data_IF_160293499635
#
_entry.id   IF_160293499635
#
_cell.length_a   1.000
_cell.length_b   1.000
_cell.length_c   1.000
_cell.angle_alpha   90.00
_cell.angle_beta   90.00
_cell.angle_gamma   90.00
#
_symmetry.space_group_name_H-M   'P 1'
#
loop_
_entity.id
_entity.type
_entity.pdbx_description
1 polymer ?
#
# COMPACT_ATOMS: atom_id res chain seq x y z
N UNK A 1 -11.95 -7.62 -24.16
CA UNK A 1 -10.69 -6.95 -23.45
C UNK A 1 -10.36 -7.74 -22.53
N UNK A 2 -9.08 -8.59 -22.58
CA UNK A 2 -8.00 -9.08 -21.45
C UNK A 2 -8.11 -8.31 -20.07
N UNK A 3 -8.75 -8.25 -19.09
CA UNK A 3 -8.25 -8.52 -17.52
C UNK A 3 -7.78 -9.45 -16.40
N UNK A 4 -6.24 -9.13 -16.26
CA UNK A 4 -6.00 -10.24 -15.41
C UNK A 4 -5.48 -9.44 -14.41
N UNK A 5 -5.98 -10.59 -13.29
CA UNK A 5 -5.11 -9.88 -12.19
C UNK A 5 -4.65 -11.43 -11.28
N UNK A 6 -3.69 -11.28 -10.77
CA UNK A 6 -2.84 -11.97 -10.32
C UNK A 6 -1.35 -12.33 -9.17
N UNK A 7 -1.90 -12.77 -8.38
CA UNK A 7 -0.80 -13.04 -7.13
C UNK A 7 0.84 -13.45 -8.00
N UNK A 8 1.95 -12.41 -7.69
CA UNK A 8 3.14 -12.69 -8.04
C UNK A 8 3.44 -14.22 -6.82
N UNK A 9 4.71 -15.02 -6.94
CA UNK A 9 5.41 -15.29 -5.94
C UNK A 9 6.07 -14.43 -5.14
N UNK A 10 5.78 -14.72 -3.58
CA UNK A 10 6.36 -13.89 -2.57
C UNK A 10 7.43 -13.52 -2.61
N UNK A 11 7.55 -12.22 -2.12
CA UNK A 11 9.31 -11.84 -2.02
C UNK A 11 9.50 -11.43 -0.66
N UNK A 12 10.73 -11.43 -0.61
CA UNK A 12 10.97 -10.83 1.13
C UNK A 12 10.37 -8.86 1.36
N UNK A 13 9.79 -8.01 0.23
CA UNK A 13 9.32 -7.17 0.15
C UNK A 13 7.73 -7.76 0.06
N UNK A 14 7.01 -9.22 0.50
CA UNK A 14 5.78 -8.93 0.13
C UNK A 14 4.84 -9.56 -0.36
N UNK A 15 3.85 -9.66 -0.83
CA UNK A 15 2.92 -10.25 -2.06
C UNK A 15 2.92 -9.54 -3.24
N UNK A 16 3.43 -9.26 -4.17
CA UNK A 16 3.21 -8.42 -5.38
C UNK A 16 1.76 -8.74 -5.93
N UNK A 17 0.98 -8.30 -6.59
CA UNK A 17 -0.22 -7.92 -7.40
C UNK A 17 0.09 -7.74 -8.59
N UNK A 18 0.16 -8.12 -9.84
CA UNK A 18 0.12 -7.74 -11.02
C UNK A 18 -1.67 -7.69 -11.39
N UNK A 19 -1.32 -6.55 -12.21
CA UNK A 19 -2.92 -6.07 -12.79
C UNK A 19 -2.92 -5.74 -13.76
N UNK A 20 -3.06 -6.62 -15.12
CA UNK A 20 -3.20 -6.08 -16.43
C UNK A 20 -4.62 -5.94 -17.05
N UNK A 21 -4.96 -4.88 -17.68
CA UNK A 21 -6.08 -4.37 -18.10
C UNK A 21 -5.68 -2.63 -19.00
N UNK A 22 -6.77 -3.06 -20.18
CA UNK A 22 -6.64 -1.78 -20.72
C UNK A 22 -7.87 -0.84 -20.68
N UNK A 23 -7.77 0.13 -21.14
CA UNK A 23 -8.93 1.60 -20.76
C UNK A 23 -8.81 1.67 -22.98
N UNK A 24 -10.52 1.90 -22.80
CA UNK A 24 -10.77 2.64 -24.29
C UNK A 24 -10.28 3.83 -24.46
N UNK A 25 -10.03 4.54 -23.53
CA UNK A 25 -9.57 6.39 -23.74
C UNK A 25 -8.34 6.12 -23.91
N UNK A 26 -8.13 6.79 -24.79
CA UNK A 26 -6.67 7.20 -25.55
C UNK A 26 -6.10 8.23 -25.10
N UNK A 27 -6.93 9.30 -24.39
CA UNK A 27 -6.61 10.52 -23.88
C UNK A 27 -5.54 10.28 -22.78
N UNK A 28 -4.76 10.94 -22.63
CA UNK A 28 -3.60 10.90 -21.41
C UNK A 28 -4.20 11.41 -20.48
N UNK A 29 -5.18 12.26 -19.92
CA UNK A 29 -5.25 12.60 -18.46
C UNK A 29 -6.69 11.69 -17.93
N UNK A 30 -7.82 10.69 -18.87
CA UNK A 30 -8.54 9.93 -18.88
C UNK A 30 -7.82 8.50 -18.17
N UNK A 31 -6.78 8.45 -19.31
CA UNK A 31 -5.78 7.38 -19.15
C UNK A 31 -5.29 7.33 -17.47
N UNK A 32 -4.39 8.25 -17.29
CA UNK A 32 -4.44 8.74 -15.86
C UNK A 32 -5.18 8.95 -14.57
N UNK A 33 -6.28 8.99 -15.08
CA UNK A 33 -7.61 9.14 -14.08
C UNK A 33 -7.71 7.46 -13.80
N UNK A 34 -8.19 7.12 -14.71
CA UNK A 34 -8.20 5.25 -14.50
C UNK A 34 -7.08 4.84 -13.77
N UNK A 35 -6.07 4.70 -14.23
CA UNK A 35 -4.74 4.26 -13.22
C UNK A 35 -4.90 4.79 -11.37
N UNK A 36 -4.83 6.42 -11.61
CA UNK A 36 -5.34 6.63 -10.38
C UNK A 36 -6.39 5.96 -9.56
N UNK A 37 -7.70 6.35 -9.89
CA UNK A 37 -9.12 5.64 -9.28
C UNK A 37 -8.45 3.64 -9.39
N UNK A 38 -7.56 3.25 -9.94
CA UNK A 38 -7.61 1.46 -9.74
C UNK A 38 -6.75 1.84 -8.31
N UNK A 39 -5.50 2.79 -8.36
CA UNK A 39 -4.92 2.38 -7.32
C UNK A 39 -5.26 2.83 -5.93
N UNK A 40 -6.01 4.28 -6.05
CA UNK A 40 -6.88 4.63 -4.74
C UNK A 40 -7.80 3.79 -4.61
N UNK A 41 -8.71 2.87 -5.00
CA UNK A 41 -9.32 1.68 -4.54
C UNK A 41 -8.86 0.43 -4.14
N UNK A 42 -7.52 0.22 -4.44
CA UNK A 42 -6.62 -0.89 -3.88
C UNK A 42 -6.12 -0.40 -2.48
N UNK A 43 -5.40 0.89 -2.57
CA UNK A 43 -4.80 1.20 -1.32
C UNK A 43 -6.23 1.28 -0.07
N UNK A 44 -7.32 2.02 -0.54
CA UNK A 44 -8.67 2.13 0.90
C UNK A 44 -9.04 0.72 1.17
N UNK A 45 -8.53 -0.33 0.20
CA UNK A 45 -9.35 -1.52 0.60
C UNK A 45 -8.21 -2.52 1.53
N UNK A 46 -6.80 -1.89 0.98
CA UNK A 46 -6.00 -3.03 1.70
C UNK A 46 -6.32 -3.21 3.74
N UNK A 47 -6.78 -1.90 4.10
CA UNK A 47 -7.16 -2.07 5.57
C UNK A 47 -8.02 -3.54 6.17
N UNK A 48 -9.24 -3.54 5.21
CA UNK A 48 -10.18 -4.71 5.16
C UNK A 48 -9.43 -5.91 5.35
N UNK A 49 -8.73 -6.36 4.64
CA UNK A 49 -8.29 -7.48 4.43
C UNK A 49 -6.95 -7.79 5.19
N UNK A 50 -6.67 -6.60 6.44
CA UNK A 50 -5.35 -6.71 7.26
C UNK A 50 -4.29 -6.63 6.54
N UNK A 51 -3.80 -5.83 5.87
CA UNK A 51 -3.01 -5.42 4.55
C UNK A 51 -2.56 -4.49 4.83
N UNK A 52 -1.13 -3.82 4.54
CA UNK A 52 -0.50 -2.42 4.40
C UNK A 52 0.57 -2.25 3.44
N UNK A 53 0.45 -1.43 3.01
CA UNK A 53 1.33 -0.67 1.51
C UNK A 53 2.96 -1.02 2.68
N UNK A 54 3.70 -1.77 1.57
CA UNK A 54 5.10 -2.45 2.04
C UNK A 54 5.71 -1.33 1.12
N UNK A 55 6.96 -0.43 1.77
CA UNK A 55 8.42 0.11 1.43
C UNK A 55 9.77 -0.16 2.04
N UNK A 56 10.28 -0.12 1.15
CA UNK A 56 11.70 -0.74 1.75
C UNK A 56 12.46 0.44 2.27
N UNK A 57 13.46 0.80 2.93
CA UNK A 57 13.22 0.09 4.58
C UNK A 57 12.71 1.26 5.17
N UNK A 58 11.74 1.15 5.97
CA UNK A 58 10.91 1.71 6.30
C UNK A 58 11.31 2.02 8.05
N UNK A 59 12.08 3.39 8.45
CA UNK A 59 12.14 3.81 9.64
C UNK A 59 11.03 3.89 11.01
N UNK A 60 9.63 3.66 10.24
CA UNK A 60 8.63 3.96 10.94
C UNK A 60 8.46 2.53 12.29
N UNK A 61 8.77 0.97 11.48
CA UNK A 61 8.67 0.11 12.31
C UNK A 61 10.06 0.53 13.72
N UNK A 62 10.97 1.25 13.49
CA UNK A 62 11.35 1.52 14.41
C UNK A 62 11.30 2.92 14.86
N UNK A 63 10.65 3.96 14.45
CA UNK A 63 10.18 4.79 15.30
C UNK A 63 9.11 4.61 15.94
N UNK A 64 8.18 3.83 15.85
CA UNK A 64 7.09 3.70 16.61
C UNK A 64 7.80 2.69 18.05
N UNK A 65 8.77 2.06 17.85
CA UNK A 65 9.43 1.41 18.81
C UNK A 65 10.76 2.65 19.50
N UNK A 66 10.72 3.69 18.84
CA UNK A 66 11.33 4.56 20.23
C UNK A 66 10.18 5.88 20.31
N UNK A 67 9.21 5.95 20.18
CA UNK A 67 7.97 6.68 20.70
C UNK A 67 7.27 5.76 21.72
N UNK A 68 7.32 4.84 21.58
CA UNK A 68 6.34 4.11 22.70
C UNK A 68 7.20 3.79 23.79
N UNK A 69 8.83 4.20 23.50
CA UNK A 69 9.39 3.66 24.86
C UNK A 69 9.48 5.52 25.87
N UNK A 70 9.57 6.18 24.88
CA UNK A 70 9.35 7.62 25.30
C UNK A 70 8.17 8.24 25.95
N UNK A 71 6.69 7.62 25.42
CA UNK A 71 5.39 7.91 26.45
C UNK A 71 5.27 7.49 27.54
N UNK A 72 6.03 6.19 27.51
CA UNK A 72 5.70 5.26 28.80
C UNK A 72 6.70 6.09 30.45
N UNK A 73 8.01 6.77 29.92
CA UNK A 73 8.56 7.81 30.93
C UNK A 73 7.83 8.99 31.29
N UNK A 74 7.22 9.44 30.77
CA UNK A 74 6.81 10.62 30.60
C UNK A 74 4.82 10.52 31.71
N UNK A 75 4.19 9.19 31.54
CA UNK A 75 3.27 8.91 32.32
C UNK A 75 3.31 8.53 34.13
N UNK A 76 4.57 8.52 34.30
CA UNK A 76 5.34 8.10 35.89
C UNK A 76 5.64 9.05 36.49
N UNK A 77 5.88 10.42 36.16
CA UNK A 77 6.34 11.48 36.64
C UNK A 77 5.58 12.84 37.14
N UNK A 78 4.29 12.39 36.90
CA UNK A 78 3.22 13.38 36.92
C UNK A 78 1.87 12.86 38.06
#
# INVERSE_FOLDING_TARGET
MTLLVRQLSPTPQGLPIEIYCFTRDTDWDKYEGVQGDIFDHLIAILPEFGLKVFQEPAGVDLAQAFATSRARDKKTSG
#
